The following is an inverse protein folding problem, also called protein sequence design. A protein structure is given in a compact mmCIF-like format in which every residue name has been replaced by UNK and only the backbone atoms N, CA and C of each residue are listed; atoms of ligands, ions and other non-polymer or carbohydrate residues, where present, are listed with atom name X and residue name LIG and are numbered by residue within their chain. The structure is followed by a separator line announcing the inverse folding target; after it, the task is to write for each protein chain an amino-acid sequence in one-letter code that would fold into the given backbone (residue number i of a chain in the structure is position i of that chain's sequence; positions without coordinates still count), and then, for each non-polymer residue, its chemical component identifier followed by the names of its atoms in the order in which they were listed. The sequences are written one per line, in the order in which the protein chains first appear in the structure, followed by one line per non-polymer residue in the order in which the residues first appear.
data_IF_481467207262
#
_entry.id   IF_481467207262
#
_cell.length_a   1.000
_cell.length_b   1.000
_cell.length_c   1.000
_cell.angle_alpha   90.00
_cell.angle_beta   90.00
_cell.angle_gamma   90.00
#
_symmetry.space_group_name_H-M   'P 1'
#
loop_
_entity.id
_entity.type
_entity.pdbx_description
1 polymer ?
#
# COMPACT_ATOMS: atom_id res chain seq x y z
N UNK A 1 19.12 17.43 -18.94
CA UNK A 1 18.07 17.82 -17.59
C UNK A 1 17.87 16.56 -16.97
N UNK A 2 18.62 16.80 -15.45
CA UNK A 2 18.66 15.74 -14.81
C UNK A 2 17.24 16.25 -13.91
N UNK A 3 16.33 15.23 -13.90
CA UNK A 3 15.15 15.45 -13.00
C UNK A 3 15.56 14.94 -11.93
N UNK A 4 15.23 16.52 -10.99
CA UNK A 4 15.51 16.26 -9.57
C UNK A 4 14.47 15.38 -8.98
N UNK A 5 14.94 13.94 -8.39
CA UNK A 5 14.52 12.84 -7.97
C UNK A 5 13.96 12.63 -6.72
N UNK A 6 12.75 13.35 -6.52
CA UNK A 6 12.53 13.94 -5.04
C UNK A 6 12.26 11.89 -4.88
N UNK A 7 12.32 11.33 -3.51
CA UNK A 7 12.52 10.13 -2.80
C UNK A 7 10.60 10.63 -2.77
N UNK A 8 9.98 8.92 -2.45
CA UNK A 8 8.56 9.31 -2.04
C UNK A 8 8.56 7.85 -1.42
N UNK A 9 7.45 7.91 -0.39
CA UNK A 9 7.12 7.08 0.22
C UNK A 9 6.60 5.74 -1.02
N UNK A 10 6.71 4.76 -0.60
CA UNK A 10 6.25 3.46 -1.37
C UNK A 10 4.95 3.40 -1.13
N UNK A 11 4.42 3.64 -0.26
CA UNK A 11 2.76 3.66 -0.01
C UNK A 11 1.97 5.16 -0.65
N UNK A 12 2.66 5.67 -1.04
CA UNK A 12 2.51 7.20 -1.32
C UNK A 12 1.74 8.23 -0.32
N UNK A 13 2.54 8.35 0.80
CA UNK A 13 2.01 8.84 1.86
C UNK A 13 1.98 10.94 1.39
N UNK A 14 1.56 11.54 1.35
CA UNK A 14 2.03 13.11 1.64
C UNK A 14 2.66 13.06 3.13
N UNK A 15 3.72 13.38 3.01
CA UNK A 15 4.44 13.97 4.44
C UNK A 15 5.99 14.35 4.22
N UNK A 16 6.03 15.46 4.87
CA UNK A 16 7.28 16.09 4.76
C UNK A 16 8.22 15.26 5.75
N UNK A 17 8.09 14.49 6.68
CA UNK A 17 8.35 13.14 7.45
C UNK A 17 9.85 12.61 6.85
N UNK A 18 10.80 11.93 7.71
CA UNK A 18 11.47 10.84 6.79
C UNK A 18 11.43 9.71 6.58
N UNK A 19 12.06 10.17 5.32
CA UNK A 19 11.88 8.81 4.26
C UNK A 19 13.18 7.98 4.29
N UNK A 20 12.69 6.50 5.31
CA UNK A 20 13.82 5.63 5.55
C UNK A 20 14.37 4.79 4.80
N UNK A 21 15.27 4.17 3.83
CA UNK A 21 15.69 3.47 2.98
C UNK A 21 16.17 2.23 3.51
N UNK A 22 15.49 1.55 2.98
CA UNK A 22 15.40 -0.37 3.21
C UNK A 22 16.91 -0.89 3.93
N UNK A 23 16.74 -1.52 4.78
CA UNK A 23 18.13 -2.24 5.77
C UNK A 23 18.54 -2.50 3.92
N UNK A 24 20.30 -2.44 4.50
CA UNK A 24 21.47 -3.06 3.51
C UNK A 24 21.39 -4.53 3.80
N UNK A 25 20.73 -5.74 2.70
CA UNK A 25 20.90 -6.92 2.83
C UNK A 25 22.02 -7.45 2.76
N UNK A 26 23.15 -6.86 2.69
CA UNK A 26 24.49 -7.47 2.60
C UNK A 26 25.04 -7.36 4.23
N UNK A 27 24.24 -6.25 4.80
CA UNK A 27 24.54 -6.40 6.44
C UNK A 27 23.56 -6.64 7.49
N UNK A 28 22.47 -6.78 7.01
CA UNK A 28 20.83 -7.37 7.51
C UNK A 28 20.05 -7.83 6.82
N UNK A 29 20.22 -9.03 6.41
CA UNK A 29 19.19 -9.65 5.03
C UNK A 29 17.82 -9.54 6.02
N UNK A 30 17.64 -10.09 7.17
CA UNK A 30 16.63 -10.44 8.24
C UNK A 30 15.46 -9.70 8.04
N UNK A 31 15.84 -8.69 8.46
CA UNK A 31 15.34 -6.92 8.77
C UNK A 31 15.37 -6.37 7.18
N UNK A 32 15.75 -6.63 6.40
CA UNK A 32 15.09 -6.32 4.70
C UNK A 32 14.50 -7.23 4.37
N UNK A 33 14.38 -8.52 4.86
CA UNK A 33 13.48 -9.45 4.20
C UNK A 33 11.99 -9.07 4.97
N UNK A 34 12.14 -8.58 6.13
CA UNK A 34 10.82 -8.44 7.34
C UNK A 34 10.31 -6.92 6.70
N UNK A 35 10.85 -6.30 6.06
CA UNK A 35 10.46 -5.13 5.47
C UNK A 35 10.04 -5.40 4.03
N UNK A 36 10.40 -6.32 3.29
CA UNK A 36 10.30 -6.91 2.22
C UNK A 36 8.92 -7.33 2.14
N UNK A 37 8.42 -8.00 3.65
CA UNK A 37 7.05 -8.27 3.18
C UNK A 37 6.10 -7.59 2.91
N UNK A 38 6.10 -6.32 3.34
CA UNK A 38 4.92 -5.15 3.36
C UNK A 38 4.79 -5.09 1.71
N UNK A 39 5.75 -4.93 0.80
CA UNK A 39 5.63 -4.75 -0.55
C UNK A 39 4.94 -5.16 -1.05
N UNK A 40 4.14 -4.90 -2.23
CA UNK A 40 3.77 -6.04 -3.79
C UNK A 40 3.96 -6.83 -3.77
N UNK A 41 3.81 -7.85 -4.73
CA UNK A 41 4.24 -9.17 -4.97
C UNK A 41 5.06 -8.95 -6.44
N UNK A 42 4.97 -7.75 -7.07
CA UNK A 42 5.50 -7.23 -8.07
C UNK A 42 6.48 -6.43 -7.94
N UNK A 43 6.70 -5.77 -6.80
CA UNK A 43 7.65 -4.73 -6.59
C UNK A 43 8.64 -5.66 -6.18
N UNK A 44 8.66 -6.88 -5.20
CA UNK A 44 9.29 -7.85 -4.68
C UNK A 44 10.02 -8.37 -5.72
N UNK A 45 9.41 -9.06 -7.01
CA UNK A 45 10.00 -9.31 -8.66
C UNK A 45 11.33 -8.72 -8.99
N UNK A 46 10.99 -7.31 -8.38
CA UNK A 46 12.02 -6.26 -8.79
C UNK A 46 13.46 -6.68 -8.54
N UNK A 47 13.60 -7.39 -7.00
CA UNK A 47 14.87 -7.60 -6.94
C UNK A 47 15.34 -6.63 -5.75
N UNK A 48 16.35 -7.32 -4.41
CA UNK A 48 17.11 -6.97 -3.89
C UNK A 48 17.34 -5.43 -4.22
N UNK A 49 18.28 -5.25 -4.96
CA UNK A 49 19.43 -4.16 -5.27
C UNK A 49 18.26 -3.03 -5.74
N UNK A 50 17.17 -3.16 -6.90
CA UNK A 50 16.20 -2.27 -6.94
C UNK A 50 15.16 -1.85 -5.78
N UNK A 51 15.25 -2.78 -4.88
CA UNK A 51 14.64 -2.59 -3.60
C UNK A 51 15.06 -1.67 -2.76
N UNK A 52 16.46 -1.97 -2.77
CA UNK A 52 17.45 -1.29 -1.95
C UNK A 52 17.64 0.48 -1.98
N UNK A 53 18.00 0.74 -3.27
CA UNK A 53 18.09 1.89 -3.74
C UNK A 53 17.05 2.51 -3.80
N UNK A 54 15.88 1.72 -4.08
CA UNK A 54 14.91 3.02 -5.69
C UNK A 54 13.62 2.91 -4.18
N UNK A 55 13.26 2.12 -3.12
CA UNK A 55 12.25 2.21 -2.57
C UNK A 55 12.30 2.90 -1.07
N UNK A 56 11.77 3.76 -0.88
CA UNK A 56 11.58 4.30 0.44
C UNK A 56 10.36 4.03 1.79
N UNK A 57 9.96 4.32 2.96
CA UNK A 57 9.08 4.24 3.89
C UNK A 57 9.10 5.43 5.15
N UNK A 58 8.12 6.24 5.03
CA UNK A 58 8.24 7.16 5.96
C UNK A 58 8.10 7.14 7.34
N UNK A 59 8.48 7.72 8.55
CA UNK A 59 8.06 7.38 9.43
C UNK A 59 6.79 6.85 10.12
N UNK A 60 5.88 7.43 9.17
CA UNK A 60 4.03 6.80 9.96
C UNK A 60 4.15 5.05 9.03
N UNK A 61 4.96 4.29 9.11
CA UNK A 61 5.00 3.09 9.20
C UNK A 61 5.34 2.18 10.27
N UNK A 62 6.30 2.72 10.85
CA UNK A 62 6.93 2.53 12.35
C UNK A 62 6.52 3.38 13.30
N UNK A 63 6.32 1.98 14.46
CA UNK A 63 5.97 2.65 15.87
C UNK A 63 6.64 3.98 16.57
N UNK A 64 6.45 4.48 17.26
CA UNK A 64 6.74 4.98 18.29
C UNK A 64 7.97 5.00 18.87
N UNK A 65 8.37 3.90 19.50
CA UNK A 65 9.28 3.08 19.98
C UNK A 65 10.60 2.57 19.23
N UNK A 66 10.24 2.39 18.05
CA UNK A 66 11.36 1.93 16.99
C UNK A 66 11.93 3.34 16.40
N UNK A 67 11.51 4.21 16.95
CA UNK A 67 11.91 6.16 16.63
C UNK A 67 13.03 6.23 17.92
N UNK A 68 14.48 6.76 17.47
CA UNK A 68 14.91 7.48 18.26
C UNK A 68 14.55 9.44 18.60
N UNK A 69 14.71 9.82 19.14
CA UNK A 69 14.43 11.67 19.61
C UNK A 69 15.30 11.79 18.05
N UNK A 70 15.83 11.51 17.12
CA UNK A 70 16.90 11.94 16.45
C UNK A 70 16.35 11.79 14.95
N UNK A 71 15.00 11.37 15.42
CA UNK A 71 14.15 10.49 13.90
C UNK A 71 14.79 9.45 12.82
N UNK A 72 15.61 8.96 13.78
CA UNK A 72 16.38 7.59 13.49
C UNK A 72 15.82 6.15 13.24
N UNK A 73 15.77 5.69 12.85
CA UNK A 73 14.65 4.00 14.09
C UNK A 73 16.16 2.96 14.08
N UNK A 74 15.53 2.38 15.15
CA UNK A 74 16.14 1.50 15.65
C UNK A 74 16.60 0.16 14.79
N UNK A 75 17.53 -0.89 15.67
CA UNK A 75 18.26 -1.48 15.10
C UNK A 75 17.23 -2.62 14.65
N UNK A 76 16.55 -2.95 15.85
CA UNK A 76 15.29 -3.66 15.23
C UNK A 76 13.66 -3.49 14.34
N UNK A 77 13.88 -1.98 14.02
CA UNK A 77 12.80 -1.49 13.86
C UNK A 77 12.29 -2.10 12.27
N UNK A 78 11.03 -2.72 12.34
CA UNK A 78 10.36 -2.95 10.72
C UNK A 78 8.66 -2.17 10.66
N UNK A 79 8.82 -1.97 9.69
CA UNK A 79 6.91 -1.41 8.95
C UNK A 79 5.92 -2.38 10.26
N UNK A 80 5.06 -1.70 11.05
CA UNK A 80 3.60 -2.40 11.81
C UNK A 80 2.82 -1.83 11.52
N UNK A 81 2.58 -0.60 10.79
CA UNK A 81 1.81 0.53 10.82
C UNK A 81 1.51 1.04 9.36
N UNK A 82 0.18 1.44 9.16
CA UNK A 82 -0.19 1.50 7.74
C UNK A 82 -0.34 1.07 6.24
N UNK A 83 0.04 -0.48 6.46
CA UNK A 83 0.70 -0.80 5.73
C UNK A 83 -0.50 -1.60 4.49
N UNK A 84 -2.00 -2.00 5.24
CA UNK A 84 -2.89 -2.26 4.63
C UNK A 84 -3.71 -1.57 3.60
N UNK A 85 -3.05 -0.04 3.61
CA UNK A 85 -3.85 1.08 2.86
C UNK A 85 -3.72 0.81 1.24
N UNK A 86 -2.74 0.54 1.44
CA UNK A 86 -1.99 -0.05 -0.71
C UNK A 86 -2.38 -1.30 -1.29
N UNK A 87 -2.51 -2.30 -0.26
CA UNK A 87 -3.73 -3.41 -1.00
C UNK A 87 -5.12 -3.25 -2.26
N UNK A 88 -4.80 -1.77 -1.82
CA UNK A 88 -6.02 -0.81 -2.55
C UNK A 88 -5.92 -0.25 -4.03
N UNK A 89 -4.94 -1.21 -5.19
CA UNK A 89 -6.06 -1.12 -6.25
C UNK A 89 -6.91 -1.54 -6.32
N UNK A 90 -8.16 -1.42 -5.56
CA UNK A 90 -9.46 -1.41 -5.47
C UNK A 90 -10.43 -0.33 -6.16
N UNK A 91 -10.33 -0.20 -7.35
CA UNK A 91 -11.71 0.58 -8.03
C UNK A 91 -12.55 0.42 -6.69
N UNK A 92 -13.68 1.54 -6.44
CA UNK A 92 -14.97 1.49 -5.78
C UNK A 92 -15.09 1.32 -4.25
N UNK A 93 -14.14 1.82 -3.86
CA UNK A 93 -14.15 2.09 -1.92
C UNK A 93 -15.20 3.89 -1.73
N UNK A 94 -14.69 4.33 -3.18
CA UNK A 94 -15.81 6.09 -3.32
C UNK A 94 -17.27 5.56 -3.70
N UNK A 95 -17.26 4.35 -4.19
CA UNK A 95 -18.85 3.93 -4.31
C UNK A 95 -19.53 4.08 -3.36
N UNK A 96 -18.68 3.51 -2.43
CA UNK A 96 -19.79 3.57 -0.72
C UNK A 96 -19.90 4.70 0.38
N UNK A 97 -18.84 5.66 -0.66
CA UNK A 97 -19.13 7.09 -0.09
C UNK A 97 -20.35 7.54 -0.68
N UNK A 98 -20.63 7.00 -1.91
CA UNK A 98 -21.58 7.43 -3.21
C UNK A 98 -23.23 7.27 -2.78
N UNK A 99 -23.27 6.16 -2.08
CA UNK A 99 -24.41 5.71 -1.11
C UNK A 99 -25.37 7.00 -0.66
N UNK A 100 -24.11 7.70 -0.16
CA UNK A 100 -24.27 8.71 1.04
C UNK A 100 -25.39 9.81 0.21
N UNK A 101 -25.84 9.91 -0.92
CA UNK A 101 -25.85 10.98 -2.17
C UNK A 101 -27.06 10.60 -2.66
N UNK A 102 -28.00 9.41 -2.96
CA UNK A 102 -29.09 9.36 -3.32
C UNK A 102 -30.36 9.69 -2.19
N UNK A 103 -31.04 10.30 -2.65
CA UNK A 103 -32.24 10.39 -1.77
C UNK A 103 -33.22 9.03 -1.61
N UNK A 104 -34.01 8.22 -0.10
CA UNK A 104 -34.84 7.59 -0.21
C UNK A 104 -35.76 7.36 -1.17
N UNK A 105 -35.83 8.25 -1.82
CA UNK A 105 -37.25 7.93 -2.84
C UNK A 105 -36.81 7.00 -4.19
N UNK A 106 -36.18 6.17 -4.56
CA UNK A 106 -35.63 5.44 -5.46
C UNK A 106 -35.15 3.94 -5.02
N UNK A 107 -35.74 3.72 -3.72
CA UNK A 107 -35.48 2.32 -3.53
C UNK A 107 -36.94 1.56 -3.69
N UNK A 108 -38.05 2.33 -4.08
CA UNK A 108 -39.37 1.29 -4.47
C UNK A 108 -39.36 1.01 -5.52
N UNK A 109 -38.64 1.25 -6.79
CA UNK A 109 -38.57 0.71 -7.82
C UNK A 109 -37.86 -0.47 -8.33
N UNK A 110 -36.87 -1.02 -7.39
CA UNK A 110 -36.31 -2.19 -8.05
C UNK A 110 -36.46 -3.72 -7.77
N UNK A 111 -37.87 -4.26 -6.87
CA UNK A 111 -37.88 -5.34 -6.44
C UNK A 111 -39.05 -6.28 -7.27
N UNK A 112 -39.21 -5.09 -8.97
CA UNK A 112 -40.04 -6.45 -9.72
C UNK A 112 -39.35 -6.67 -11.35
N UNK A 113 -37.98 -6.04 -11.58
CA UNK A 113 -37.46 -6.38 -12.77
C UNK A 113 -35.82 -6.14 -12.86
N UNK A 114 -36.23 -7.69 -13.09
CA UNK A 114 -35.24 -8.11 -14.72
C UNK A 114 -33.50 -8.45 -14.44
N UNK A 115 -33.12 -9.46 -14.63
CA UNK A 115 -33.44 -10.66 -15.29
C UNK A 115 -32.04 -11.68 -15.22
N UNK A 116 -32.46 -12.94 -15.63
CA UNK A 116 -31.93 -14.09 -15.88
C UNK A 116 -30.78 -14.08 -16.86
N UNK A 117 -29.29 -14.16 -16.29
CA UNK A 117 -27.86 -13.94 -16.97
C UNK A 117 -27.85 -15.67 -17.18
N UNK A 118 -28.43 -16.66 -18.51
CA UNK A 118 -27.90 -17.69 -17.87
C UNK A 118 -26.39 -18.09 -18.88
N UNK A 119 -25.48 -18.37 -18.20
CA UNK A 119 -24.17 -18.38 -18.51
C UNK A 119 -23.55 -19.91 -18.97
N UNK A 120 -23.97 -20.02 -20.35
CA UNK A 120 -23.19 -21.34 -20.75
C UNK A 120 -22.21 -22.14 -20.64
N UNK A 121 -21.48 -23.08 -19.78
CA UNK A 121 -20.61 -23.77 -19.78
C UNK A 121 -20.48 -25.24 -20.40
N UNK A 122 -20.09 -24.66 -21.80
CA UNK A 122 -19.77 -26.46 -22.45
C UNK A 122 -18.90 -27.25 -21.74
N UNK A 123 -18.71 -28.04 -21.70
CA UNK A 123 -17.84 -29.13 -21.28
C UNK A 123 -18.11 -30.24 -22.19
N UNK A 124 -17.05 -30.95 -22.04
CA UNK A 124 -17.23 -32.21 -23.85
C UNK A 124 -16.97 -33.35 -22.96
#
# INVERSE_FOLDING_TARGET
MSSNKYWKCYFLCETDGVLHRFPNPQHNEERFNLWMKVLDSEMQKRGVQYIYNNMRLCDQHFELWYRTPSRKLTRNAFPTLNIALYDMTQPVLILDLLVNMVPEEVLCSLEDKSVRIEIYWTWK
#
